data_IF_723543459031
#
_entry.id   IF_723543459031
#
_cell.length_a   1.000
_cell.length_b   1.000
_cell.length_c   1.000
_cell.angle_alpha   90.00
_cell.angle_beta   90.00
_cell.angle_gamma   90.00
#
_symmetry.space_group_name_H-M   'P 1'
#
loop_
_entity.id
_entity.type
_entity.pdbx_description
1 polymer ?
#
# COMPACT_ATOMS: atom_id res chain seq x y z
N UNK A 1 -4.25 18.71 -31.89
CA UNK A 1 -4.59 18.53 -30.41
C UNK A 1 -4.45 17.48 -30.42
N UNK A 2 -3.55 16.95 -29.92
CA UNK A 2 -3.64 14.75 -29.36
C UNK A 2 -4.50 14.79 -28.08
N UNK A 3 -5.04 13.62 -28.14
CA UNK A 3 -6.05 13.28 -26.92
C UNK A 3 -5.51 12.92 -25.58
N UNK A 4 -4.14 12.24 -26.16
CA UNK A 4 -3.60 11.52 -24.79
C UNK A 4 -2.71 13.12 -23.89
N UNK A 5 -2.30 13.92 -24.76
CA UNK A 5 -1.92 14.93 -24.17
C UNK A 5 -2.36 16.09 -23.04
N UNK A 6 -4.10 15.73 -23.22
CA UNK A 6 -4.93 16.44 -22.69
C UNK A 6 -5.01 15.88 -20.72
N UNK A 7 -5.55 14.73 -21.36
CA UNK A 7 -5.47 13.33 -19.90
C UNK A 7 -4.44 12.96 -18.98
N UNK A 8 -3.45 13.43 -19.66
CA UNK A 8 -2.04 13.12 -18.51
C UNK A 8 -1.68 14.52 -17.96
N UNK A 9 -1.85 15.54 -18.54
CA UNK A 9 -1.89 16.41 -17.94
C UNK A 9 -3.11 17.06 -16.52
N UNK A 10 -4.60 16.27 -17.10
CA UNK A 10 -5.40 16.43 -15.87
C UNK A 10 -5.12 15.22 -14.89
N UNK A 11 -4.29 14.50 -15.05
CA UNK A 11 -4.20 13.54 -14.05
C UNK A 11 -3.00 14.37 -13.33
N UNK A 12 -1.86 14.71 -13.59
CA UNK A 12 -1.16 15.25 -12.79
C UNK A 12 -1.63 16.44 -12.18
N UNK A 13 -2.81 17.23 -12.54
CA UNK A 13 -3.14 18.16 -11.71
C UNK A 13 -4.30 17.44 -10.59
N UNK A 14 -5.07 16.62 -10.88
CA UNK A 14 -5.65 15.86 -9.91
C UNK A 14 -4.80 15.67 -8.83
N UNK A 15 -3.76 14.61 -9.24
CA UNK A 15 -2.65 14.55 -8.35
C UNK A 15 -1.83 15.25 -7.35
N UNK A 16 -1.55 16.63 -7.74
CA UNK A 16 -1.33 17.63 -7.14
C UNK A 16 -2.10 18.20 -6.15
N UNK A 17 -3.57 18.09 -6.40
CA UNK A 17 -4.76 18.49 -5.86
C UNK A 17 -5.07 17.41 -4.53
N UNK A 18 -4.64 16.60 -4.34
CA UNK A 18 -4.28 15.54 -3.73
C UNK A 18 -5.82 14.58 -3.93
N UNK A 19 -6.53 14.54 -5.18
CA UNK A 19 -7.66 14.13 -5.34
C UNK A 19 -6.83 13.02 -6.39
N UNK A 20 -6.93 11.68 -5.59
CA UNK A 20 -5.78 10.64 -6.63
C UNK A 20 -6.88 9.45 -7.10
N UNK A 21 -8.04 9.11 -6.98
CA UNK A 21 -9.55 8.58 -7.27
C UNK A 21 -9.10 8.90 -8.89
N UNK A 22 -9.53 11.12 -8.91
CA UNK A 22 -9.62 11.33 -10.41
C UNK A 22 -8.53 10.81 -11.56
N UNK A 23 -7.22 11.33 -10.54
CA UNK A 23 -5.60 11.05 -11.14
C UNK A 23 -5.60 9.25 -11.94
N UNK A 24 -6.05 8.61 -11.20
CA UNK A 24 -6.03 6.83 -11.75
C UNK A 24 -6.75 7.16 -13.27
N UNK A 25 -8.29 7.00 -12.77
CA UNK A 25 -9.16 7.39 -13.90
C UNK A 25 -8.82 7.82 -15.18
N UNK A 26 -8.16 8.97 -15.59
CA UNK A 26 -7.21 9.31 -16.27
C UNK A 26 -6.56 9.30 -16.67
N UNK A 27 -5.79 8.34 -16.00
CA UNK A 27 -4.17 7.90 -16.13
C UNK A 27 -4.23 6.54 -16.90
N UNK A 28 -5.52 6.12 -16.41
CA UNK A 28 -5.67 4.27 -17.51
C UNK A 28 -6.35 5.15 -18.57
N UNK A 29 -6.81 6.13 -18.76
CA UNK A 29 -7.41 6.37 -20.19
C UNK A 29 -6.39 6.48 -21.21
N UNK A 30 -5.50 7.28 -20.83
CA UNK A 30 -4.55 7.99 -21.63
C UNK A 30 -3.34 6.81 -22.00
N UNK A 31 -3.51 5.74 -21.17
CA UNK A 31 -2.81 4.10 -21.65
C UNK A 31 -3.28 3.64 -23.14
N UNK A 32 -4.78 3.36 -22.34
CA UNK A 32 -6.18 2.48 -23.56
C UNK A 32 -5.53 3.60 -25.01
N UNK A 33 -5.46 5.36 -25.26
CA UNK A 33 -5.49 5.45 -26.45
C UNK A 33 -3.94 5.10 -26.86
N UNK A 34 -2.77 5.20 -26.03
CA UNK A 34 -1.26 5.11 -26.52
C UNK A 34 -1.51 3.60 -27.51
N UNK A 35 -2.03 2.44 -26.79
CA UNK A 35 -2.16 1.00 -27.16
C UNK A 35 -2.85 1.46 -28.56
N UNK A 36 -4.02 1.70 -28.58
CA UNK A 36 -4.89 1.81 -29.73
C UNK A 36 -4.50 3.06 -30.85
N UNK A 37 -3.26 3.93 -30.34
CA UNK A 37 -2.51 4.34 -31.42
C UNK A 37 -1.45 3.94 -32.44
N UNK A 38 -0.81 3.15 -31.44
CA UNK A 38 0.02 1.80 -31.79
C UNK A 38 -0.29 1.12 -32.77
N UNK A 39 -1.95 0.39 -32.75
CA UNK A 39 -2.73 -0.13 -33.40
C UNK A 39 -3.21 0.08 -34.71
N UNK A 40 -3.64 1.25 -35.16
CA UNK A 40 -3.86 1.70 -36.08
C UNK A 40 -3.18 2.72 -36.85
N UNK A 41 -2.10 3.02 -36.43
CA UNK A 41 -1.10 3.86 -37.27
C UNK A 41 0.06 2.95 -37.48
N UNK A 42 -0.18 1.69 -38.63
CA UNK A 42 0.26 0.79 -39.05
C UNK A 42 2.31 1.22 -39.48
N UNK A 43 3.47 0.37 -38.23
CA UNK A 43 4.55 0.41 -38.74
C UNK A 43 5.64 1.03 -38.85
N UNK A 44 5.26 2.62 -39.48
CA UNK A 44 6.26 3.22 -39.99
C UNK A 44 6.22 4.64 -39.77
N UNK A 45 6.47 5.24 -38.91
CA UNK A 45 7.39 6.23 -38.54
C UNK A 45 8.19 6.11 -36.58
N UNK A 46 9.61 6.01 -36.68
CA UNK A 46 10.42 6.40 -35.97
C UNK A 46 10.13 4.96 -34.80
N UNK A 47 11.08 4.10 -35.15
CA UNK A 47 12.05 3.43 -33.65
C UNK A 47 12.49 3.83 -32.91
N UNK A 48 12.80 5.29 -32.77
CA UNK A 48 14.00 5.77 -31.96
C UNK A 48 13.53 5.68 -30.71
N UNK A 49 12.24 6.44 -30.09
CA UNK A 49 11.99 6.77 -28.86
C UNK A 49 10.75 6.35 -28.20
N UNK A 50 10.09 5.16 -28.85
CA UNK A 50 8.94 4.02 -28.38
C UNK A 50 9.78 3.00 -27.23
N UNK A 51 11.29 2.14 -27.67
CA UNK A 51 11.35 1.31 -26.84
C UNK A 51 12.27 1.64 -25.48
N UNK A 52 12.67 3.12 -25.52
CA UNK A 52 13.40 3.36 -24.64
C UNK A 52 12.22 3.92 -23.44
N UNK A 53 11.38 4.17 -24.05
CA UNK A 53 9.83 4.54 -22.81
C UNK A 53 8.90 3.17 -22.26
N UNK A 54 8.79 2.56 -23.00
CA UNK A 54 8.85 0.74 -22.72
C UNK A 54 9.68 0.84 -21.39
N UNK A 55 10.90 0.55 -22.07
CA UNK A 55 11.82 0.01 -20.59
C UNK A 55 11.76 1.05 -19.64
N UNK A 56 11.94 2.31 -19.45
CA UNK A 56 11.78 3.40 -18.57
C UNK A 56 10.15 3.58 -17.52
N UNK A 57 9.18 3.27 -18.44
CA UNK A 57 8.17 3.31 -17.86
C UNK A 57 7.47 1.76 -17.43
N UNK A 58 8.14 0.48 -17.53
CA UNK A 58 7.84 -0.55 -16.87
C UNK A 58 8.20 -0.52 -15.52
N UNK A 59 8.87 0.04 -14.67
CA UNK A 59 9.26 0.12 -13.37
C UNK A 59 8.48 1.27 -13.06
N UNK A 60 8.42 2.45 -13.77
CA UNK A 60 7.56 3.59 -13.06
C UNK A 60 5.93 3.18 -13.40
N UNK A 61 5.26 2.79 -14.10
CA UNK A 61 3.84 2.47 -14.22
C UNK A 61 3.34 1.06 -13.48
N UNK A 62 4.47 0.32 -12.97
CA UNK A 62 4.26 -1.08 -11.97
C UNK A 62 4.36 -0.09 -10.37
N UNK A 63 5.26 1.32 -10.25
CA UNK A 63 4.82 1.80 -8.94
C UNK A 63 3.90 3.02 -9.15
N UNK A 64 2.97 3.20 -10.37
CA UNK A 64 2.10 4.50 -10.77
C UNK A 64 0.69 3.34 -10.38
N UNK A 65 0.67 2.33 -11.13
CA UNK A 65 -0.33 1.29 -10.97
C UNK A 65 -0.53 0.74 -9.62
N UNK A 66 0.56 0.37 -8.71
CA UNK A 66 0.56 0.29 -7.24
C UNK A 66 -0.36 0.58 -6.08
N UNK A 67 -0.42 2.23 -6.78
CA UNK A 67 -1.22 3.16 -6.00
C UNK A 67 -2.61 2.90 -5.00
N UNK A 68 -2.08 2.20 -4.76
CA UNK A 68 -3.27 1.51 -3.31
C UNK A 68 -2.62 2.11 -2.20
N UNK A 69 -3.80 2.85 -1.06
CA UNK A 69 -3.40 2.71 -0.21
C UNK A 69 -2.36 1.73 0.53
N UNK A 70 -0.87 1.69 0.86
CA UNK A 70 -0.44 0.75 1.85
C UNK A 70 -1.16 0.62 3.11
N UNK A 71 -0.38 -0.34 3.05
CA UNK A 71 -0.66 -0.63 5.32
C UNK A 71 0.35 -1.47 6.47
N UNK A 72 0.41 -0.58 7.27
CA UNK A 72 1.49 -1.09 8.35
C UNK A 72 0.81 -1.82 9.27
N UNK A 73 1.79 -2.85 9.63
CA UNK A 73 1.69 -3.92 10.76
C UNK A 73 2.77 -2.99 11.99
N UNK A 74 2.66 -2.81 13.13
CA UNK A 74 3.81 -2.45 13.81
C UNK A 74 3.93 -3.37 14.91
N UNK A 75 5.25 -3.99 15.41
CA UNK A 75 5.40 -4.62 16.20
C UNK A 75 6.58 -4.36 16.86
N UNK A 76 7.82 -5.38 17.80
CA UNK A 76 8.93 -5.25 17.88
C UNK A 76 9.85 -5.83 17.43
N UNK A 77 10.79 -5.64 17.51
CA UNK A 77 12.48 -6.21 16.66
C UNK A 77 12.33 -7.53 16.27
N UNK A 78 12.24 -8.63 17.64
CA UNK A 78 11.59 -9.71 17.68
C UNK A 78 10.92 -10.39 16.61
N UNK A 79 9.22 -9.71 16.80
CA UNK A 79 8.29 -9.68 15.92
C UNK A 79 8.64 -9.83 14.44
N UNK A 80 9.03 -8.49 14.28
CA UNK A 80 9.48 -8.17 13.08
C UNK A 80 10.29 -9.42 11.90
N UNK A 81 11.60 -9.49 12.56
CA UNK A 81 12.15 -10.27 12.66
C UNK A 81 11.85 -11.67 11.84
N UNK A 82 11.05 -12.27 12.77
CA UNK A 82 10.13 -13.34 12.61
C UNK A 82 9.51 -13.21 11.36
N UNK A 83 8.80 -12.26 11.24
CA UNK A 83 7.51 -12.18 10.03
C UNK A 83 8.39 -11.93 8.99
N UNK A 84 9.71 -11.90 8.91
CA UNK A 84 10.16 -11.66 7.78
C UNK A 84 11.33 -12.95 7.66
N UNK A 85 11.75 -13.51 8.14
CA UNK A 85 12.37 -14.87 8.14
C UNK A 85 10.93 -16.09 7.87
N UNK A 86 10.01 -15.73 8.19
CA UNK A 86 8.91 -16.82 7.54
C UNK A 86 7.93 -16.42 6.19
N UNK A 87 8.12 -15.14 6.19
CA UNK A 87 7.57 -14.48 5.31
C UNK A 87 5.55 -14.33 5.67
N UNK A 88 5.51 -14.35 6.80
CA UNK A 88 4.13 -14.84 7.20
C UNK A 88 3.55 -13.91 8.74
N UNK A 89 2.22 -13.46 8.39
CA UNK A 89 1.86 -12.28 9.30
C UNK A 89 0.74 -13.15 10.10
N UNK A 90 0.69 -13.85 11.14
CA UNK A 90 0.43 -14.94 11.87
C UNK A 90 -0.93 -13.49 12.42
N UNK A 91 -2.17 -13.94 12.87
CA UNK A 91 -3.47 -13.80 12.76
C UNK A 91 -3.98 -13.17 14.54
N UNK A 92 -4.42 -12.51 15.14
CA UNK A 92 -4.69 -13.09 16.19
C UNK A 92 -5.96 -13.42 16.59
N UNK A 93 -6.17 -14.20 16.96
CA UNK A 93 -6.90 -15.04 17.78
C UNK A 93 -7.77 -14.67 18.72
N UNK A 94 -9.07 -14.99 18.87
CA UNK A 94 -10.12 -14.71 20.25
C UNK A 94 -10.01 -15.34 21.29
N UNK A 95 -10.03 -16.50 20.45
CA UNK A 95 -9.61 -18.05 21.78
C UNK A 95 -8.79 -18.19 22.17
N UNK A 96 -7.58 -17.37 21.68
CA UNK A 96 -6.07 -17.00 22.81
C UNK A 96 -6.23 -16.13 23.33
N UNK A 97 -6.37 -14.72 22.78
CA UNK A 97 -6.41 -13.82 22.95
C UNK A 97 -7.65 -12.82 23.36
N UNK A 98 -8.48 -12.78 23.71
CA UNK A 98 -10.07 -12.30 23.55
C UNK A 98 -9.76 -11.00 23.76
N UNK A 99 -9.26 -10.16 24.55
CA UNK A 99 -8.96 -8.87 24.90
C UNK A 99 -8.26 -8.57 23.92
N UNK A 100 -7.67 -8.69 22.68
CA UNK A 100 -6.62 -7.94 21.82
C UNK A 100 -7.37 -8.34 20.49
N UNK A 101 -8.39 -8.91 20.08
CA UNK A 101 -9.38 -9.22 19.32
C UNK A 101 -10.71 -8.20 19.46
N UNK A 102 -10.58 -7.30 18.91
CA UNK A 102 -11.83 -6.39 18.79
C UNK A 102 -12.48 -6.50 17.63
N UNK A 103 -12.01 -6.85 16.46
CA UNK A 103 -12.89 -6.41 15.29
C UNK A 103 -12.68 -7.92 14.43
N UNK A 104 -12.64 -9.00 15.38
CA UNK A 104 -12.51 -10.42 14.70
C UNK A 104 -11.31 -10.77 14.55
N UNK A 105 -11.06 -12.44 14.86
CA UNK A 105 -9.82 -13.05 14.32
C UNK A 105 -9.08 -12.38 12.90
N UNK A 106 -8.40 -12.27 12.73
CA UNK A 106 -7.52 -11.62 11.68
C UNK A 106 -6.06 -10.93 11.66
N UNK A 107 -5.59 -10.45 10.84
CA UNK A 107 -4.36 -9.59 10.62
C UNK A 107 -4.75 -8.32 11.21
N UNK A 108 -3.84 -7.60 11.73
CA UNK A 108 -4.65 -6.22 12.11
C UNK A 108 -3.59 -5.14 11.46
N UNK A 109 -4.03 -4.35 10.94
CA UNK A 109 -2.96 -3.36 9.91
C UNK A 109 -2.95 -1.53 10.63
N UNK A 110 -2.62 -0.59 9.60
CA UNK A 110 -2.98 0.53 10.21
C UNK A 110 -2.75 1.16 8.87
N UNK A 111 -3.26 2.59 8.50
CA UNK A 111 -2.72 3.51 7.71
C UNK A 111 -2.11 4.58 8.47
N UNK A 112 -1.62 4.48 9.48
CA UNK A 112 -0.96 5.38 10.52
C UNK A 112 0.50 5.35 10.02
N UNK A 113 1.41 6.18 9.14
CA UNK A 113 2.31 6.33 8.48
C UNK A 113 3.53 6.56 9.61
N UNK A 114 4.77 5.51 9.85
CA UNK A 114 5.91 5.34 10.66
C UNK A 114 6.26 6.84 10.80
N UNK A 115 6.37 7.26 11.95
CA UNK A 115 7.15 8.69 12.03
C UNK A 115 5.99 9.64 11.89
N UNK A 116 4.53 9.44 11.23
CA UNK A 116 3.41 10.63 11.36
C UNK A 116 3.00 10.79 13.22
N UNK A 117 3.09 10.34 14.14
CA UNK A 117 2.73 10.58 15.19
C UNK A 117 3.68 9.82 16.44
N UNK A 118 4.01 10.42 17.64
CA UNK A 118 5.00 9.96 18.22
C UNK A 118 4.47 9.01 19.01
N UNK A 119 4.86 7.99 20.13
CA UNK A 119 5.07 6.93 20.04
C UNK A 119 3.53 6.71 21.48
N UNK A 120 3.48 7.20 21.82
CA UNK A 120 2.74 7.37 22.63
C UNK A 120 1.18 7.80 21.87
N UNK A 121 0.73 8.61 21.15
CA UNK A 121 -0.56 8.89 20.13
C UNK A 121 -0.30 7.28 19.00
N UNK A 122 0.35 6.77 18.59
CA UNK A 122 0.29 5.36 18.04
C UNK A 122 -0.13 4.32 19.37
N UNK A 123 0.41 4.50 19.80
CA UNK A 123 -0.10 3.08 21.10
C UNK A 123 -1.19 3.50 21.47
N UNK A 124 -2.12 4.61 22.01
CA UNK A 124 -3.37 5.26 22.63
C UNK A 124 -4.30 4.52 20.79
N UNK A 125 -3.74 5.19 19.46
CA UNK A 125 -4.40 4.96 18.34
C UNK A 125 -4.77 3.58 18.02
N UNK A 126 -4.00 2.62 18.38
CA UNK A 126 -3.76 0.88 18.23
C UNK A 126 -4.65 0.13 19.19
N UNK A 127 -4.24 0.83 20.44
CA UNK A 127 -4.79 -0.38 21.37
C UNK A 127 -5.14 0.68 22.60
N UNK A 128 -5.65 1.78 22.42
CA UNK A 128 -6.58 2.70 23.40
C UNK A 128 -5.90 2.58 24.73
N UNK A 129 -4.22 2.51 24.83
CA UNK A 129 -4.01 2.57 26.09
C UNK A 129 -2.06 3.04 25.67
N UNK A 130 -2.13 4.35 26.23
CA UNK A 130 -0.92 5.01 25.79
C UNK A 130 0.75 4.62 26.25
N UNK A 131 0.44 3.44 27.19
CA UNK A 131 1.51 2.91 27.87
C UNK A 131 2.05 1.51 27.11
N UNK A 132 1.62 1.44 25.87
CA UNK A 132 1.94 0.27 25.09
C UNK A 132 3.07 0.44 24.05
N UNK A 133 3.59 1.19 24.55
CA UNK A 133 4.68 1.93 23.36
C UNK A 133 5.87 1.00 23.00
N UNK A 134 6.35 -0.02 23.91
CA UNK A 134 7.09 -1.09 23.17
C UNK A 134 7.03 -2.18 22.04
N UNK A 135 5.54 -1.98 22.22
CA UNK A 135 4.88 -2.68 21.16
C UNK A 135 4.86 -2.40 19.55
N UNK A 136 5.83 -1.08 19.43
CA UNK A 136 5.41 -0.83 18.37
C UNK A 136 6.38 -0.04 17.90
N UNK A 137 7.84 -0.39 18.50
CA UNK A 137 9.14 -0.40 17.99
C UNK A 137 9.57 -0.33 16.47
N UNK A 138 8.51 -0.97 15.97
CA UNK A 138 8.95 -1.41 14.59
C UNK A 138 8.16 -1.53 13.99
N UNK A 139 8.28 -1.49 12.14
CA UNK A 139 7.06 -1.54 11.37
C UNK A 139 7.44 -2.52 10.23
N UNK A 140 6.36 -3.27 9.38
CA UNK A 140 6.06 -3.49 8.34
C UNK A 140 5.13 -2.75 7.03
N UNK A 141 5.34 -2.56 6.44
CA UNK A 141 4.77 -2.53 5.29
C UNK A 141 4.39 -3.18 4.44
N UNK A 142 2.83 -2.93 3.91
CA UNK A 142 2.71 -4.42 2.75
C UNK A 142 1.55 -3.53 1.61
N UNK A 143 1.76 -4.15 0.62
CA UNK A 143 0.71 -3.97 -0.31
C UNK A 143 -0.17 -5.15 -0.02
N UNK A 144 -1.74 -4.21 0.03
CA UNK A 144 -3.53 -4.66 0.79
C UNK A 144 -3.56 -5.25 -0.57
N UNK A 145 -3.10 -4.92 -1.39
CA UNK A 145 -3.98 -5.48 -2.83
C UNK A 145 -4.70 -6.47 -3.32
N UNK A 146 -6.01 -7.20 -3.45
CA UNK A 146 -6.48 -8.12 -3.46
C UNK A 146 -7.32 -8.77 -2.17
N UNK A 147 -6.38 -8.11 -1.12
CA UNK A 147 -7.11 -8.87 0.39
C UNK A 147 -7.89 -8.18 0.45
N UNK A 148 -9.08 -8.86 1.36
CA UNK A 148 -10.29 -8.16 1.82
C UNK A 148 -9.79 -7.53 3.21
N UNK A 149 -9.65 -6.64 3.05
CA UNK A 149 -9.37 -5.60 4.53
C UNK A 149 -10.60 -4.67 4.71
N UNK A 150 -10.43 -4.88 5.82
CA UNK A 150 -12.18 -4.46 6.76
C UNK A 150 -11.71 -3.67 7.43
N UNK A 151 -11.99 -2.18 7.76
CA UNK A 151 -11.78 -0.90 8.75
C UNK A 151 -13.36 -1.48 10.21
N UNK A 152 -12.28 -1.69 11.43
CA UNK A 152 -12.90 -1.76 12.12
C UNK A 152 -13.14 -0.65 12.85
N UNK A 153 -11.97 0.43 13.07
CA UNK A 153 -12.53 1.92 13.53
C UNK A 153 -11.62 2.66 12.21
N UNK A 154 -11.97 4.10 12.69
CA UNK A 154 -10.28 4.73 11.89
C UNK A 154 -9.19 4.55 12.66
N UNK A 155 -8.51 4.30 11.36
CA UNK A 155 -7.10 3.76 11.76
C UNK A 155 -6.46 2.44 11.75
N UNK A 156 -7.48 1.66 12.33
CA UNK A 156 -7.37 0.15 12.53
C UNK A 156 -8.01 0.00 11.37
N UNK A 157 -7.34 -1.48 11.12
CA UNK A 157 -7.65 -2.40 9.32
C UNK A 157 -7.56 -3.69 10.26
N UNK A 158 -8.65 -4.60 9.48
CA UNK A 158 -8.58 -6.13 9.44
C UNK A 158 -8.56 -6.61 8.49
N UNK A 159 -7.15 -7.41 8.49
CA UNK A 159 -7.85 -8.91 7.25
C UNK A 159 -8.36 -10.19 8.16
N UNK A 160 -9.48 -10.36 8.04
CA UNK A 160 -10.50 -11.28 8.66
C UNK A 160 -10.12 -12.78 7.92
N UNK A 161 -9.20 -13.41 8.95
CA UNK A 161 -8.31 -15.17 8.71
C UNK A 161 -7.95 -15.42 10.33
N UNK A 162 -7.99 -16.78 10.27
CA UNK A 162 -7.42 -17.52 11.00
C UNK A 162 -5.76 -18.18 10.87
N UNK A 163 -6.05 -18.13 9.50
CA UNK A 163 -4.57 -18.73 9.38
C UNK A 163 -3.23 -18.22 8.81
N UNK A 164 -2.29 -18.22 9.41
CA UNK A 164 -1.30 -17.18 8.72
C UNK A 164 -1.07 -16.43 7.12
N UNK A 165 -1.57 -14.87 7.28
CA UNK A 165 -1.29 -14.43 5.82
C UNK A 165 -0.10 -14.40 5.33
N UNK A 166 0.38 -14.66 4.08
CA UNK A 166 1.10 -14.89 2.95
C UNK A 166 2.05 -13.85 2.90
N UNK A 167 2.69 -13.06 3.20
CA UNK A 167 3.49 -12.38 2.59
C UNK A 167 4.91 -12.21 1.74
N UNK A 168 4.83 -13.05 0.79
CA UNK A 168 5.52 -13.36 -0.27
C UNK A 168 5.03 -12.13 -1.76
N UNK A 169 5.95 -11.41 -1.85
CA UNK A 169 5.99 -10.21 -2.88
C UNK A 169 4.52 -9.28 -2.15
N UNK A 170 4.76 -8.89 -1.02
CA UNK A 170 3.60 -8.10 -0.57
C UNK A 170 4.72 -7.11 0.64
N UNK A 171 5.75 -7.39 0.84
CA UNK A 171 5.93 -6.36 1.82
C UNK A 171 7.01 -5.66 0.91
N UNK A 172 6.60 -4.45 1.28
CA UNK A 172 7.34 -2.87 0.57
C UNK A 172 8.46 -2.49 1.42
N UNK A 173 7.93 -2.24 2.57
CA UNK A 173 9.33 -1.68 3.48
C UNK A 173 9.21 -2.55 4.87
N UNK A 174 9.80 -2.17 5.79
CA UNK A 174 10.12 -2.45 7.26
C UNK A 174 11.10 -1.50 7.34
N UNK A 175 11.20 -1.57 8.80
CA UNK A 175 12.15 -0.98 9.71
C UNK A 175 12.03 -0.46 11.20
N UNK A 176 12.71 0.40 11.94
CA UNK A 176 12.57 1.11 13.10
C UNK A 176 12.10 1.82 12.89
N UNK A 177 10.93 2.36 13.82
CA UNK A 177 9.94 3.43 13.46
C UNK A 177 10.62 4.72 14.02
N UNK A 178 10.48 5.89 13.08
CA UNK A 178 11.22 6.88 13.09
C UNK A 178 10.56 8.06 14.09
N UNK A 179 10.53 7.51 15.28
CA UNK A 179 9.64 8.30 16.34
C UNK A 179 10.11 9.61 16.17
N UNK A 180 8.74 11.24 16.03
CA UNK A 180 9.67 12.44 16.79
C UNK A 180 9.61 12.76 17.90
#
# INVERSE_FOLDING_TARGET
>A
MVPGAYHSSLAQQQFRAGNYSAATLYGAEALVDAVLGAATLGASTRLGAGVRAVETVAPAATEGVRAGRTLYHYTDEAGLNAILNEQKLNPSLKALRPRDVRYGNGQYLTDIEPGATSAKELSKALVNNPHQVDKFSHYLEIDPAGLNVIEGRPGVHVIPNEVPLDLNNRILSHGKVPYR
#
